data_IF_777842977995
#
_entry.id   IF_777842977995
#
_cell.length_a   1.000
_cell.length_b   1.000
_cell.length_c   1.000
_cell.angle_alpha   90.00
_cell.angle_beta   90.00
_cell.angle_gamma   90.00
#
_symmetry.space_group_name_H-M   'P 1'
#
loop_
_entity.id
_entity.type
_entity.pdbx_description
1 polymer ?
#
# COMPACT_ATOMS: atom_id res chain seq x y z
N UNK A 1 -29.81 58.71 12.96
CA UNK A 1 -30.79 57.84 12.39
C UNK A 1 -29.73 57.41 11.43
N UNK A 2 -30.19 55.33 11.23
CA UNK A 2 -28.90 55.20 10.06
C UNK A 2 -30.55 55.35 9.15
N UNK A 3 -29.65 56.24 7.82
CA UNK A 3 -30.39 56.03 6.12
C UNK A 3 -30.36 54.11 5.91
N UNK A 4 -31.96 53.40 5.94
CA UNK A 4 -31.90 52.25 5.65
C UNK A 4 -31.67 52.47 4.28
N UNK A 5 -30.92 51.75 3.32
CA UNK A 5 -30.72 51.29 2.18
C UNK A 5 -31.96 51.37 1.07
N UNK A 6 -32.82 51.97 0.25
CA UNK A 6 -33.58 51.79 -0.82
C UNK A 6 -33.74 50.13 -1.19
N UNK A 7 -35.22 49.51 -0.89
CA UNK A 7 -35.22 48.27 -0.89
C UNK A 7 -35.13 46.94 -2.43
N UNK A 8 -34.93 48.16 -3.53
CA UNK A 8 -34.49 48.20 -4.87
C UNK A 8 -32.90 47.97 -5.27
N UNK A 9 -32.27 48.65 -4.48
CA UNK A 9 -30.59 48.48 -4.35
C UNK A 9 -30.47 47.39 -3.44
N UNK A 10 -31.70 46.69 -2.09
CA UNK A 10 -31.25 45.54 -1.69
C UNK A 10 -31.00 44.25 -2.72
N UNK A 11 -32.39 44.62 -3.36
CA UNK A 11 -32.80 43.88 -4.06
C UNK A 11 -31.71 43.23 -5.18
N UNK A 12 -31.30 44.25 -6.15
CA UNK A 12 -30.24 43.85 -7.41
C UNK A 12 -28.72 43.54 -6.42
N UNK A 13 -28.37 43.64 -4.91
CA UNK A 13 -27.55 43.28 -4.58
C UNK A 13 -27.40 41.74 -4.31
N UNK A 14 -28.74 41.19 -3.77
CA UNK A 14 -29.10 40.11 -3.88
C UNK A 14 -28.81 38.96 -4.70
N UNK A 15 -29.65 39.64 -5.76
CA UNK A 15 -29.35 38.96 -7.24
C UNK A 15 -28.03 39.19 -8.21
N UNK A 16 -26.99 39.66 -7.48
CA UNK A 16 -25.69 39.75 -7.80
C UNK A 16 -25.18 38.79 -7.30
N UNK A 17 -25.55 38.75 -5.81
CA UNK A 17 -24.76 37.44 -5.10
C UNK A 17 -25.20 36.17 -5.95
N UNK A 18 -26.65 35.97 -6.22
CA UNK A 18 -27.17 35.06 -6.37
C UNK A 18 -26.43 34.25 -7.70
N UNK A 19 -25.96 35.07 -8.74
CA UNK A 19 -25.20 35.00 -9.59
C UNK A 19 -24.16 34.82 -9.70
N UNK A 20 -23.28 35.52 -8.46
CA UNK A 20 -21.93 35.38 -8.79
C UNK A 20 -21.62 33.83 -8.17
N UNK A 21 -22.61 33.05 -6.90
CA UNK A 21 -22.68 31.97 -5.95
C UNK A 21 -22.62 30.77 -7.68
N UNK A 22 -23.63 30.93 -8.10
CA UNK A 22 -24.14 30.12 -9.52
C UNK A 22 -22.81 29.86 -10.71
N UNK A 23 -22.46 30.92 -11.03
CA UNK A 23 -21.09 31.02 -11.56
C UNK A 23 -19.59 30.28 -10.36
N UNK A 24 -20.11 30.13 -9.59
CA UNK A 24 -19.24 29.28 -8.44
C UNK A 24 -19.41 28.11 -8.70
N UNK A 25 -20.98 27.74 -8.66
CA UNK A 25 -21.21 26.28 -8.41
C UNK A 25 -20.63 25.65 -9.64
N UNK A 26 -20.63 26.48 -10.88
CA UNK A 26 -20.48 25.80 -12.10
C UNK A 26 -19.07 25.42 -12.45
N UNK A 27 -18.46 26.60 -12.05
CA UNK A 27 -16.73 26.47 -11.77
C UNK A 27 -16.19 25.31 -11.36
N UNK A 28 -16.73 25.25 -9.75
CA UNK A 28 -16.60 23.88 -8.93
C UNK A 28 -16.89 22.37 -9.56
N UNK A 29 -17.84 22.52 -10.41
CA UNK A 29 -18.78 21.12 -11.18
C UNK A 29 -17.50 21.13 -12.14
N UNK A 30 -16.84 22.22 -13.02
CA UNK A 30 -15.53 22.12 -13.84
C UNK A 30 -14.62 21.11 -13.22
N UNK A 31 -14.09 21.23 -11.95
CA UNK A 31 -13.49 21.07 -11.82
C UNK A 31 -13.12 19.62 -10.84
N UNK A 32 -14.51 19.26 -10.64
CA UNK A 32 -15.14 17.98 -10.18
C UNK A 32 -14.90 16.82 -11.40
N UNK A 33 -15.29 17.05 -12.41
CA UNK A 33 -15.09 16.79 -13.66
C UNK A 33 -13.79 16.48 -14.15
N UNK A 34 -12.78 17.39 -13.80
CA UNK A 34 -11.37 17.34 -14.18
C UNK A 34 -10.63 16.46 -13.14
N UNK A 35 -10.99 16.74 -11.79
CA UNK A 35 -10.23 15.85 -10.98
C UNK A 35 -11.19 14.04 -11.17
N UNK A 36 -12.03 13.68 -11.63
CA UNK A 36 -12.77 12.50 -11.86
C UNK A 36 -11.88 11.66 -13.16
N UNK A 37 -11.90 13.16 -14.48
CA UNK A 37 -11.29 12.52 -15.78
C UNK A 37 -9.79 12.58 -15.49
N UNK A 38 -8.97 13.29 -14.83
CA UNK A 38 -7.63 12.88 -14.41
C UNK A 38 -7.16 11.97 -13.32
N UNK A 39 -7.99 11.49 -12.52
CA UNK A 39 -8.00 10.40 -12.63
C UNK A 39 -8.15 8.95 -12.74
N UNK A 40 -9.05 9.10 -14.15
CA UNK A 40 -9.71 7.97 -15.11
C UNK A 40 -7.93 7.57 -15.88
N UNK A 41 -7.46 8.17 -15.91
CA UNK A 41 -6.10 8.41 -16.84
C UNK A 41 -4.60 7.36 -15.97
N UNK A 42 -4.54 7.20 -14.66
CA UNK A 42 -3.45 6.47 -13.78
C UNK A 42 -4.29 4.88 -14.20
N UNK A 43 -3.42 4.26 -14.93
CA UNK A 43 -3.74 2.94 -14.87
C UNK A 43 -3.77 2.26 -12.97
N UNK A 44 -4.42 2.10 -11.94
CA UNK A 44 -4.36 1.97 -11.31
C UNK A 44 -4.42 0.36 -11.09
N UNK A 45 -3.12 0.00 -10.92
CA UNK A 45 -2.38 -1.08 -10.61
C UNK A 45 -2.82 -1.64 -9.43
N UNK A 46 -3.43 -2.73 -9.56
CA UNK A 46 -4.06 -3.48 -7.91
C UNK A 46 -3.06 -3.71 -7.23
N UNK A 47 -3.51 -3.36 -5.81
CA UNK A 47 -2.18 -3.29 -4.70
C UNK A 47 -1.12 -4.51 -4.49
N UNK A 48 -2.41 -5.85 -4.40
CA UNK A 48 -1.66 -7.40 -4.34
C UNK A 48 -0.77 -7.47 -5.54
N UNK A 49 -0.65 -6.66 -6.79
CA UNK A 49 -0.12 -7.03 -8.40
C UNK A 49 1.05 -6.85 -7.83
N UNK A 50 1.53 -5.40 -7.14
CA UNK A 50 3.09 -5.22 -6.77
C UNK A 50 3.49 -6.01 -5.94
N UNK A 51 3.36 -7.08 -5.10
CA UNK A 51 3.63 -8.08 -4.52
C UNK A 51 4.76 -9.40 -5.59
N UNK A 52 6.08 -9.08 -5.13
CA UNK A 52 6.85 -10.22 -6.05
C UNK A 52 5.87 -11.68 -6.53
N UNK A 53 5.63 -11.94 -7.52
CA UNK A 53 5.10 -13.42 -7.66
C UNK A 53 3.34 -13.59 -7.84
N UNK A 54 2.72 -12.56 -7.65
CA UNK A 54 1.13 -12.27 -7.37
C UNK A 54 0.87 -11.37 -8.91
N UNK A 55 0.70 -12.76 -9.96
CA UNK A 55 0.38 -12.11 -11.33
C UNK A 55 -0.94 -11.73 -11.42
N UNK A 56 -1.16 -11.28 -12.61
CA UNK A 56 -2.85 -11.34 -12.74
C UNK A 56 -3.92 -12.80 -12.05
N UNK A 57 -3.03 -13.74 -12.71
CA UNK A 57 -4.14 -14.81 -12.57
C UNK A 57 -4.13 -15.17 -10.95
N UNK A 58 -3.16 -15.05 -10.31
CA UNK A 58 -2.71 -15.40 -8.85
C UNK A 58 -4.13 -13.97 -8.01
N UNK A 59 -3.64 -12.45 -8.74
CA UNK A 59 -4.56 -11.84 -8.32
C UNK A 59 -5.67 -11.96 -8.31
N UNK A 60 -6.67 -12.94 -9.26
CA UNK A 60 -7.71 -12.73 -10.18
C UNK A 60 -8.35 -13.97 -8.75
N UNK A 61 -7.96 -14.85 -8.41
CA UNK A 61 -7.92 -16.57 -7.51
C UNK A 61 -8.18 -15.48 -6.09
N UNK A 62 -7.42 -14.70 -5.59
CA UNK A 62 -7.50 -14.17 -4.65
C UNK A 62 -8.60 -12.96 -4.34
N UNK A 63 -8.68 -12.59 -5.24
CA UNK A 63 -9.83 -11.04 -5.30
C UNK A 63 -10.93 -11.56 -5.72
N UNK A 64 -11.47 -12.87 -6.73
CA UNK A 64 -12.43 -13.27 -6.85
C UNK A 64 -13.34 -14.47 -5.97
N UNK A 65 -12.10 -15.54 -5.72
CA UNK A 65 -12.48 -16.39 -4.34
C UNK A 65 -12.93 -16.54 -3.43
N UNK A 66 -11.29 -15.79 -2.85
CA UNK A 66 -11.05 -15.24 -1.28
C UNK A 66 -11.48 -13.95 -0.95
N UNK A 67 -12.14 -12.96 -1.49
CA UNK A 67 -12.47 -11.76 -2.00
C UNK A 67 -11.33 -10.65 -0.82
N UNK A 68 -10.15 -10.91 -1.15
CA UNK A 68 -8.41 -10.58 -0.68
C UNK A 68 -8.06 -9.52 -1.70
N UNK A 69 -8.48 -8.28 -1.78
CA UNK A 69 -7.94 -7.33 -2.30
C UNK A 69 -6.95 -6.38 -2.60
N UNK A 70 -6.68 -6.33 -0.93
CA UNK A 70 -5.41 -5.30 -0.73
C UNK A 70 -4.34 -6.55 0.00
N UNK A 71 -3.51 -5.81 0.25
CA UNK A 71 -1.88 -6.77 0.77
C UNK A 71 -2.42 -6.33 2.61
N UNK A 72 -3.08 -5.54 2.92
CA UNK A 72 -3.67 -5.69 4.34
C UNK A 72 -4.40 -6.51 4.57
N UNK A 73 -5.47 -7.14 3.49
CA UNK A 73 -6.71 -8.01 3.80
C UNK A 73 -6.00 -9.43 3.94
N UNK A 74 -5.09 -9.51 3.23
CA UNK A 74 -3.93 -11.02 2.61
C UNK A 74 -3.57 -10.71 4.35
N UNK A 75 -2.62 -9.83 4.82
CA UNK A 75 -2.03 -10.08 5.87
C UNK A 75 -2.83 -10.37 6.91
N UNK A 76 -3.96 -9.77 6.93
CA UNK A 76 -5.14 -9.97 8.67
C UNK A 76 -5.75 -11.20 8.26
N UNK A 77 -6.44 -11.99 7.01
CA UNK A 77 -6.60 -12.78 7.02
C UNK A 77 -5.54 -14.20 6.71
N UNK A 78 -4.28 -14.47 6.58
CA UNK A 78 -3.63 -15.01 6.19
C UNK A 78 -2.08 -15.34 7.51
N UNK A 79 -2.34 -14.15 8.82
CA UNK A 79 -1.67 -13.78 9.76
C UNK A 79 -1.85 -15.58 10.55
N UNK A 80 -2.51 -16.38 10.71
CA UNK A 80 -2.53 -17.53 10.81
C UNK A 80 -2.69 -18.98 10.15
N UNK A 81 -2.08 -19.67 10.70
CA UNK A 81 -1.89 -21.51 9.88
C UNK A 81 -3.40 -21.74 8.77
N UNK A 82 -4.47 -21.30 10.25
CA UNK A 82 -5.81 -21.89 9.93
C UNK A 82 -6.16 -20.66 9.02
N UNK A 83 -6.10 -19.19 8.90
CA UNK A 83 -6.34 -18.71 7.78
C UNK A 83 -5.59 -19.05 6.68
N UNK A 84 -4.43 -18.89 6.50
CA UNK A 84 -3.68 -19.72 5.09
C UNK A 84 -4.50 -20.72 4.17
N UNK A 85 -4.81 -22.01 5.33
CA UNK A 85 -5.54 -22.99 5.07
C UNK A 85 -6.42 -22.40 4.35
N UNK A 86 -7.56 -21.83 4.96
CA UNK A 86 -9.29 -21.51 4.29
C UNK A 86 -8.49 -20.66 2.71
N UNK A 87 -7.64 -19.85 2.93
CA UNK A 87 -6.97 -18.88 1.90
C UNK A 87 -6.83 -20.31 0.49
N UNK A 88 -6.07 -20.72 1.13
CA UNK A 88 -5.55 -22.29 -0.13
C UNK A 88 -6.94 -22.77 -0.85
N UNK A 89 -7.59 -23.30 0.36
CA UNK A 89 -8.65 -24.05 0.13
C UNK A 89 -9.88 -22.91 -1.09
N UNK A 90 -10.05 -22.16 -0.66
CA UNK A 90 -10.83 -20.88 -1.70
C UNK A 90 -10.14 -20.27 -2.73
N UNK A 91 -8.85 -20.34 -2.71
CA UNK A 91 -8.27 -19.56 -4.36
C UNK A 91 -7.34 -20.99 -4.62
N UNK A 92 -7.60 -22.42 -4.61
CA UNK A 92 -6.92 -23.04 -5.18
C UNK A 92 -5.56 -22.65 -4.97
N UNK A 93 -4.73 -21.84 -3.87
CA UNK A 93 -3.18 -21.29 -4.13
C UNK A 93 -2.67 -22.31 -3.38
N UNK A 94 -1.24 -23.08 -3.29
CA UNK A 94 -0.59 -23.85 -2.75
C UNK A 94 -0.15 -22.61 -1.29
N UNK A 95 -0.18 -23.11 -0.15
CA UNK A 95 -0.30 -22.56 1.31
C UNK A 95 1.29 -22.10 1.37
N UNK A 96 1.79 -22.39 1.16
CA UNK A 96 3.41 -21.81 1.39
C UNK A 96 3.63 -20.91 0.32
N UNK A 97 3.13 -20.79 -0.77
CA UNK A 97 3.02 -19.48 -1.57
C UNK A 97 2.07 -18.27 -0.82
N UNK A 98 0.87 -19.18 -0.33
CA UNK A 98 0.12 -17.58 0.43
C UNK A 98 0.99 -17.23 1.71
N UNK A 99 1.88 -18.10 2.65
CA UNK A 99 2.76 -17.76 3.81
C UNK A 99 3.67 -16.64 3.14
N UNK A 100 4.64 -17.14 1.99
CA UNK A 100 5.36 -16.15 1.20
C UNK A 100 4.81 -15.07 1.25
N UNK A 101 3.26 -14.19 0.36
CA UNK A 101 3.01 -13.60 0.46
C UNK A 101 2.84 -12.32 1.44
N UNK A 102 1.97 -13.58 2.48
CA UNK A 102 1.38 -12.35 3.88
C UNK A 102 2.93 -12.14 4.69
N UNK A 103 4.31 -12.92 4.35
CA UNK A 103 5.36 -12.72 5.13
C UNK A 103 6.03 -11.44 4.54
N UNK A 104 5.46 -11.02 3.39
CA UNK A 104 5.91 -9.91 2.58
C UNK A 104 5.26 -8.90 2.94
N UNK A 105 3.89 -9.14 3.40
CA UNK A 105 2.81 -8.03 3.99
C UNK A 105 2.92 -7.65 5.23
N UNK A 106 3.95 -8.45 5.89
CA UNK A 106 4.48 -7.69 7.44
C UNK A 106 5.66 -7.70 7.77
N UNK A 107 6.13 -7.66 6.67
CA UNK A 107 7.39 -6.72 6.20
C UNK A 107 7.26 -5.60 5.74
N UNK A 108 5.86 -5.21 5.02
CA UNK A 108 5.53 -4.07 4.62
C UNK A 108 5.68 -3.22 5.70
N UNK A 109 5.04 -3.48 6.90
CA UNK A 109 5.12 -3.14 7.80
C UNK A 109 5.37 -2.25 8.91
N UNK A 110 7.15 -2.38 8.20
CA UNK A 110 8.19 -1.40 8.83
C UNK A 110 8.48 -0.47 7.68
N UNK A 111 8.24 1.21 8.01
CA UNK A 111 8.55 2.01 7.40
C UNK A 111 10.09 1.97 6.46
N UNK A 112 9.53 2.41 5.14
CA UNK A 112 10.61 2.64 4.34
C UNK A 112 10.89 0.86 3.67
N UNK A 113 10.45 0.10 4.20
CA UNK A 113 10.21 -1.82 3.19
C UNK A 113 8.84 -1.70 2.32
N UNK A 114 9.31 -1.69 1.21
CA UNK A 114 8.26 -1.47 -0.12
C UNK A 114 8.18 -3.11 -0.89
N UNK A 115 7.62 -3.15 -1.62
CA UNK A 115 7.35 -4.65 -2.04
C UNK A 115 8.38 -5.43 -2.72
N UNK A 116 9.33 -4.75 -3.01
CA UNK A 116 10.43 -4.98 -3.66
C UNK A 116 12.31 -5.25 -2.90
N UNK A 117 12.10 -4.51 -1.43
CA UNK A 117 12.54 -4.54 -0.70
C UNK A 117 12.57 -5.89 0.37
N UNK A 118 11.04 -6.48 0.39
CA UNK A 118 10.58 -7.02 0.89
C UNK A 118 11.01 -8.69 -0.03
N UNK A 119 11.33 -8.81 -1.22
CA UNK A 119 11.59 -9.60 -1.78
C UNK A 119 12.81 -9.66 -1.71
N UNK A 120 13.63 -8.68 -1.50
CA UNK A 120 15.29 -8.57 -1.42
C UNK A 120 15.75 -8.93 -0.20
N UNK A 121 14.84 -8.36 0.92
CA UNK A 121 15.05 -9.28 2.22
C UNK A 121 14.83 -11.07 2.35
N UNK A 122 13.82 -11.43 1.63
CA UNK A 122 13.64 -13.09 1.26
C UNK A 122 14.72 -13.30 0.74
N UNK A 123 15.15 -12.73 -0.60
CA UNK A 123 16.50 -13.45 -1.49
C UNK A 123 17.81 -13.51 -0.24
N UNK A 124 17.84 -12.29 0.37
CA UNK A 124 19.17 -12.43 1.61
C UNK A 124 18.89 -13.28 2.36
N UNK A 125 17.99 -13.74 2.29
CA UNK A 125 17.00 -14.89 3.64
C UNK A 125 17.03 -14.21 4.71
N UNK A 126 16.45 -13.04 4.99
CA UNK A 126 15.06 -12.71 5.64
C UNK A 126 13.95 -12.69 5.55
N UNK A 127 12.93 -13.76 6.00
CA UNK A 127 11.79 -14.01 5.11
C UNK A 127 10.83 -13.65 6.54
N UNK A 128 10.77 -13.09 7.65
CA UNK A 128 9.79 -12.56 8.40
C UNK A 128 10.43 -11.30 9.11
N UNK A 129 9.33 -10.41 9.83
CA UNK A 129 9.74 -9.23 10.83
C UNK A 129 10.65 -9.70 12.26
N UNK A 130 9.91 -11.12 12.63
CA UNK A 130 10.64 -11.55 14.10
C UNK A 130 12.36 -11.78 13.69
N UNK A 131 12.62 -12.57 12.24
CA UNK A 131 13.58 -12.91 11.97
C UNK A 131 14.73 -11.22 11.69
N UNK A 132 14.36 -10.62 10.71
CA UNK A 132 14.95 -9.68 10.58
C UNK A 132 15.17 -8.61 12.11
N UNK A 133 14.52 -8.64 13.40
CA UNK A 133 14.68 -8.33 14.19
C UNK A 133 16.18 -8.82 14.67
N UNK A 134 16.35 -10.03 14.68
CA UNK A 134 17.38 -10.59 15.47
C UNK A 134 18.87 -10.81 14.20
N UNK A 135 18.79 -10.16 13.18
CA UNK A 135 19.35 -9.69 12.33
C UNK A 135 20.96 -8.60 12.72
N UNK A 136 22.05 -8.84 12.70
CA UNK A 136 22.90 -7.47 13.13
C UNK A 136 22.86 -7.01 11.37
N UNK A 137 22.86 -5.72 11.74
CA UNK A 137 22.49 -4.38 10.45
C UNK A 137 23.38 -5.01 10.01
N UNK A 138 24.71 -4.48 10.29
CA UNK A 138 25.77 -4.58 8.82
C UNK A 138 26.05 -5.90 8.11
N UNK A 139 26.40 -6.90 8.81
CA UNK A 139 26.38 -8.12 8.56
C UNK A 139 25.28 -8.57 7.10
N UNK A 140 23.71 -8.23 7.40
CA UNK A 140 22.63 -7.94 6.73
C UNK A 140 23.08 -6.62 5.43
N UNK A 141 23.24 -6.10 5.72
CA UNK A 141 23.70 -4.92 4.92
C UNK A 141 24.52 -5.30 3.68
N UNK A 142 25.86 -6.04 4.04
CA UNK A 142 26.64 -6.38 3.17
C UNK A 142 26.33 -7.93 2.51
N UNK A 143 25.28 -8.45 2.89
CA UNK A 143 23.96 -9.90 2.59
C UNK A 143 24.08 -9.43 1.34
N UNK A 144 22.77 -8.26 2.00
CA UNK A 144 21.42 -7.78 0.64
C UNK A 144 22.39 -7.00 0.17
N UNK A 145 23.38 -6.51 -0.19
CA UNK A 145 24.35 -5.81 -1.69
C UNK A 145 24.79 -6.50 -2.42
N UNK A 146 25.29 -8.17 -1.67
CA UNK A 146 25.90 -8.88 -2.52
C UNK A 146 24.75 -9.40 -3.33
N UNK A 147 24.08 -9.96 -2.58
CA UNK A 147 22.35 -10.64 -3.01
C UNK A 147 21.51 -9.70 -4.68
N UNK A 148 21.63 -8.39 -4.11
CA UNK A 148 21.47 -7.55 -5.35
C UNK A 148 22.47 -7.53 -6.42
N UNK A 149 23.71 -7.56 -6.31
CA UNK A 149 24.78 -7.38 -6.99
C UNK A 149 24.70 -8.69 -7.83
N UNK A 150 23.78 -10.28 -7.38
CA UNK A 150 24.27 -10.94 -8.39
C UNK A 150 22.47 -11.52 -8.75
N UNK A 151 21.65 -11.28 -8.54
CA UNK A 151 20.03 -11.40 -8.85
C UNK A 151 19.15 -10.40 -9.15
N UNK A 152 20.04 -8.94 -8.83
CA UNK A 152 19.02 -7.90 -9.28
C UNK A 152 17.63 -7.75 -8.96
N UNK A 153 17.56 -7.91 -8.00
CA UNK A 153 16.04 -7.88 -6.90
C UNK A 153 15.62 -7.12 -7.06
N UNK A 154 16.35 -5.71 -6.69
CA UNK A 154 15.57 -4.27 -7.02
C UNK A 154 16.38 -3.40 -7.51
N UNK A 155 16.09 -2.75 -8.38
CA UNK A 155 16.48 -1.12 -9.03
C UNK A 155 17.42 -0.56 -7.83
N UNK A 156 17.41 -0.35 -7.25
CA UNK A 156 18.36 -0.06 -6.11
C UNK A 156 18.57 -0.72 -5.13
N UNK A 157 19.67 -0.56 -3.91
CA UNK A 157 20.10 -0.80 -3.06
C UNK A 157 19.85 -0.31 -1.41
N UNK A 158 19.34 -0.70 -0.72
CA UNK A 158 18.99 0.13 0.62
C UNK A 158 20.43 0.07 1.33
N UNK A 159 20.38 1.45 1.99
CA UNK A 159 22.03 1.85 2.21
C UNK A 159 21.96 1.18 3.89
N UNK A 160 23.00 1.16 4.37
CA UNK A 160 23.28 0.47 5.62
C UNK A 160 22.55 1.00 6.62
N UNK A 161 22.19 2.93 6.59
CA UNK A 161 21.15 3.24 7.67
C UNK A 161 19.76 2.68 7.46
N UNK A 162 19.22 2.52 6.16
CA UNK A 162 17.94 1.92 5.90
C UNK A 162 17.59 0.24 7.01
N UNK A 163 18.84 -0.37 6.71
CA UNK A 163 18.75 -1.66 6.93
C UNK A 163 19.01 -1.59 8.44
N UNK A 164 20.01 -0.60 9.16
CA UNK A 164 20.00 -0.82 10.77
C UNK A 164 18.24 0.35 10.93
N UNK A 165 18.01 1.00 10.53
CA UNK A 165 16.49 1.60 10.81
C UNK A 165 15.37 0.22 10.29
N UNK A 166 15.41 -0.19 9.91
CA UNK A 166 14.47 -2.01 9.46
C UNK A 166 14.65 -2.69 10.75
N UNK A 167 15.68 -3.18 11.00
CA UNK A 167 16.12 -4.10 12.34
C UNK A 167 15.66 -3.16 13.19
N UNK A 168 16.12 -2.38 13.97
CA UNK A 168 14.86 -1.59 14.75
C UNK A 168 13.74 -1.28 14.71
N UNK A 169 13.49 -0.94 13.92
CA UNK A 169 11.90 -1.13 13.75
C UNK A 169 11.41 -2.30 14.17
N UNK A 170 11.27 -3.32 13.50
CA UNK A 170 11.32 -4.84 13.75
C UNK A 170 11.43 -5.63 15.05
N UNK A 171 12.18 -4.83 15.60
CA UNK A 171 12.52 -5.36 17.62
C UNK A 171 11.37 -4.94 18.36
N UNK A 172 10.63 -3.49 17.62
CA UNK A 172 9.69 -3.13 18.13
C UNK A 172 8.22 -3.47 18.03
N UNK A 173 8.21 -3.92 16.56
CA UNK A 173 7.19 -4.63 16.35
C UNK A 173 6.27 -5.87 16.67
N UNK A 174 4.83 -5.91 17.10
CA UNK A 174 4.31 -6.99 17.39
C UNK A 174 4.53 -8.22 16.95
N UNK A 175 4.61 -9.19 16.85
CA UNK A 175 4.57 -10.61 16.03
C UNK A 175 2.69 -10.74 15.66
N UNK A 176 2.89 -11.03 14.21
CA UNK A 176 1.54 -11.17 13.63
C UNK A 176 1.37 -12.03 13.02
N UNK A 177 2.51 -12.52 11.89
CA UNK A 177 2.27 -13.73 11.97
C UNK A 177 2.59 -15.38 12.37
N UNK A 178 2.22 -15.85 12.34
CA UNK A 178 2.18 -17.24 13.33
C UNK A 178 2.18 -18.18 12.41
N UNK A 179 2.52 -19.39 12.80
CA UNK A 179 3.08 -20.89 12.36
C UNK A 179 2.24 -22.02 13.12
#
# INVERSE_FOLDING_TARGET
>A
MAELEPLGAQFNAIQAEAKAKDSQIHTLEARIRELETGNAKAEIVPDLIRIQGIGPVYFEKLSTKSGIKMQADLLERGKTAVGRREIAAESGIDEALILRWVNHCDLRRISGVDEQYAELLEVAGVDSVPELAQRNADNLHAKVVATNEERHVSPDTPTADDIRQWVEQAKTLGRVVTH
#
